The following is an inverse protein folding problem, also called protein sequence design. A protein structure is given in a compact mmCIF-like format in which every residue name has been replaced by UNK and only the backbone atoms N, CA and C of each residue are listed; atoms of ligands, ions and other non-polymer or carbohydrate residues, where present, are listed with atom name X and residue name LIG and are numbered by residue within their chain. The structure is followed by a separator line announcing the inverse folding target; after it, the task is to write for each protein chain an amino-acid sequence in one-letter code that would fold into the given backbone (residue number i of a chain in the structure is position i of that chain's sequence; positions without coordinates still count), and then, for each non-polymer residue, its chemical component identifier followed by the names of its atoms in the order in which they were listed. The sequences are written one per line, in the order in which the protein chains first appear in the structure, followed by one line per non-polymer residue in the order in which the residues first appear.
data_IF_645825928732
#
_entry.id   IF_645825928732
#
_cell.length_a   1.000
_cell.length_b   1.000
_cell.length_c   1.000
_cell.angle_alpha   90.00
_cell.angle_beta   90.00
_cell.angle_gamma   90.00
#
_symmetry.space_group_name_H-M   'P 1'
#
loop_
_entity.id
_entity.type
_entity.pdbx_description
1 polymer ?
#
# COMPACT_ATOMS: atom_id res chain seq x y z
N UNK A 1 -1.32 2.86 -11.92
CA UNK A 1 -1.73 3.22 -13.09
C UNK A 1 -2.46 2.56 -14.13
N UNK A 2 -3.09 2.15 -14.93
CA UNK A 2 -3.55 1.21 -15.97
C UNK A 2 -2.93 1.60 -17.05
N UNK A 3 -2.19 0.80 -17.49
CA UNK A 3 -1.57 1.61 -18.79
C UNK A 3 -2.33 1.56 -20.10
N UNK A 4 -2.49 1.98 -20.90
CA UNK A 4 -3.35 2.24 -22.13
C UNK A 4 -2.23 1.77 -23.16
N UNK A 5 -2.78 -0.06 -23.15
CA UNK A 5 -2.03 -0.71 -24.21
C UNK A 5 -2.63 -0.55 -25.89
N UNK A 6 -3.94 0.27 -25.94
CA UNK A 6 -4.45 0.00 -27.07
C UNK A 6 -4.00 0.94 -28.20
N UNK A 7 -3.40 0.63 -29.48
CA UNK A 7 -2.71 1.38 -30.59
C UNK A 7 -4.14 1.45 -31.84
N UNK A 8 -4.72 2.49 -31.66
CA UNK A 8 -5.49 3.22 -32.44
C UNK A 8 -4.92 3.37 -34.23
N UNK A 9 -5.24 2.81 -35.09
CA UNK A 9 -4.86 3.26 -36.54
C UNK A 9 -5.10 4.10 -37.03
N UNK A 10 -4.71 5.11 -37.81
CA UNK A 10 -5.07 6.23 -38.36
C UNK A 10 -5.70 6.09 -39.44
N UNK A 11 -5.75 5.27 -40.59
CA UNK A 11 -6.27 4.51 -41.19
C UNK A 11 -8.00 4.62 -41.25
N UNK A 12 -9.23 5.54 -41.68
CA UNK A 12 -10.04 6.00 -41.11
C UNK A 12 -10.70 6.81 -40.15
N UNK A 13 -9.60 8.11 -39.57
CA UNK A 13 -9.71 8.91 -38.57
C UNK A 13 -11.04 9.82 -39.36
N UNK A 14 -11.44 9.85 -38.28
CA UNK A 14 -13.25 10.90 -38.92
C UNK A 14 -12.92 12.10 -38.11
N UNK A 15 -12.79 13.26 -38.64
CA UNK A 15 -13.09 14.58 -37.70
C UNK A 15 -13.97 14.74 -37.02
N UNK A 16 -13.64 15.49 -35.94
CA UNK A 16 -15.13 15.21 -34.55
C UNK A 16 -15.36 14.51 -34.27
N UNK A 17 -14.65 12.85 -34.20
CA UNK A 17 -15.79 11.56 -33.98
C UNK A 17 -16.28 11.99 -32.53
N UNK A 18 -15.75 12.90 -31.56
CA UNK A 18 -15.98 12.79 -29.86
C UNK A 18 -18.04 13.30 -29.99
N UNK A 19 -17.80 13.95 -31.30
CA UNK A 19 -19.33 14.69 -31.36
C UNK A 19 -20.32 13.46 -31.38
N UNK A 20 -19.90 12.65 -32.73
CA UNK A 20 -20.79 11.60 -33.37
C UNK A 20 -21.03 10.40 -32.00
N UNK A 21 -19.73 10.05 -31.17
CA UNK A 21 -19.90 9.20 -30.42
C UNK A 21 -20.88 9.53 -29.07
N UNK A 22 -20.49 11.13 -28.38
CA UNK A 22 -21.85 11.60 -28.07
C UNK A 22 -23.53 11.45 -28.23
N UNK A 23 -23.19 11.83 -29.49
CA UNK A 23 -24.82 11.33 -30.06
C UNK A 23 -25.10 10.08 -30.42
N UNK A 24 -24.57 9.20 -30.70
CA UNK A 24 -25.35 8.26 -30.56
C UNK A 24 -24.92 7.41 -29.90
N UNK A 25 -23.80 7.45 -28.73
CA UNK A 25 -23.36 6.08 -28.01
C UNK A 25 -23.80 7.06 -26.61
N UNK A 26 -23.71 8.06 -26.28
CA UNK A 26 -24.23 9.20 -25.54
C UNK A 26 -25.22 8.07 -24.23
N UNK A 27 -26.45 8.44 -25.07
CA UNK A 27 -27.23 7.55 -24.31
C UNK A 27 -27.19 5.94 -24.05
N UNK A 28 -26.60 5.03 -25.10
CA UNK A 28 -26.61 3.82 -24.30
C UNK A 28 -25.30 3.94 -23.05
N UNK A 29 -23.97 4.85 -22.62
CA UNK A 29 -23.05 4.67 -22.01
C UNK A 29 -24.28 5.31 -20.66
N UNK A 30 -24.89 6.22 -21.19
CA UNK A 30 -25.56 6.82 -19.69
C UNK A 30 -26.59 6.10 -19.13
N UNK A 31 -27.37 4.87 -19.85
CA UNK A 31 -28.10 4.07 -19.13
C UNK A 31 -27.05 3.10 -18.71
N UNK A 32 -25.72 2.58 -19.45
CA UNK A 32 -25.14 1.47 -18.64
C UNK A 32 -24.29 2.35 -17.42
N UNK A 33 -24.18 3.37 -17.38
CA UNK A 33 -23.78 4.42 -16.18
C UNK A 33 -25.00 3.96 -15.21
N UNK A 34 -26.18 4.26 -15.42
CA UNK A 34 -27.25 4.34 -14.51
C UNK A 34 -27.27 2.90 -14.13
N UNK A 35 -27.39 2.03 -14.84
CA UNK A 35 -27.37 0.09 -14.29
C UNK A 35 -26.47 -0.01 -13.20
N UNK A 36 -25.29 0.25 -13.54
CA UNK A 36 -24.05 0.16 -12.78
C UNK A 36 -24.08 1.42 -11.25
N UNK A 37 -24.86 1.69 -11.53
CA UNK A 37 -24.84 3.05 -9.96
C UNK A 37 -26.13 1.71 -9.09
N UNK A 38 -27.37 1.57 -9.96
CA UNK A 38 -28.41 0.65 -9.06
C UNK A 38 -27.63 -0.81 -9.10
N UNK A 39 -26.69 -1.54 -9.96
CA UNK A 39 -25.86 -2.78 -8.94
C UNK A 39 -25.05 -2.04 -8.23
N UNK A 40 -24.71 -1.30 -7.57
CA UNK A 40 -23.57 -0.88 -7.20
C UNK A 40 -24.08 -0.22 -5.41
N UNK A 41 -25.38 0.21 -5.81
CA UNK A 41 -26.44 0.51 -4.58
C UNK A 41 -27.31 -1.01 -4.39
N UNK A 42 -27.24 -2.09 -5.12
CA UNK A 42 -28.07 -2.93 -4.91
C UNK A 42 -27.05 -3.99 -3.49
N UNK A 43 -25.62 -4.14 -4.08
CA UNK A 43 -24.68 -4.90 -3.38
C UNK A 43 -23.93 -4.23 -1.94
N UNK A 44 -24.55 -3.26 -1.69
CA UNK A 44 -24.21 -2.55 -0.69
C UNK A 44 -23.25 -1.42 -0.48
N UNK A 45 -23.08 -0.60 -1.74
CA UNK A 45 -21.91 -0.33 -2.09
C UNK A 45 -20.25 -0.89 -1.62
N UNK A 46 -20.67 -2.17 -2.25
CA UNK A 46 -19.09 -2.88 -2.05
C UNK A 46 -18.37 -2.68 -3.53
N UNK A 47 -17.23 -2.95 -3.76
CA UNK A 47 -16.74 -3.48 -4.84
C UNK A 47 -16.06 -4.58 -5.29
N UNK A 48 -16.16 -5.28 -5.82
CA UNK A 48 -15.26 -6.84 -5.71
C UNK A 48 -14.19 -6.10 -6.66
N UNK A 49 -13.36 -6.38 -5.93
CA UNK A 49 -11.45 -6.27 -6.12
C UNK A 49 -11.09 -7.40 -6.93
N UNK A 50 -11.16 -6.99 -8.42
CA UNK A 50 -10.06 -8.14 -9.02
C UNK A 50 -8.94 -9.05 -8.24
N UNK A 51 -8.72 -10.04 -8.20
CA UNK A 51 -7.68 -10.45 -7.75
C UNK A 51 -6.11 -10.36 -8.61
N UNK A 52 -6.49 -9.67 -9.50
CA UNK A 52 -4.98 -9.07 -10.01
C UNK A 52 -4.12 -7.91 -9.82
N UNK A 53 -5.85 -6.88 -8.91
CA UNK A 53 -5.55 -5.57 -8.44
C UNK A 53 -4.79 -6.09 -7.01
N UNK A 54 -5.47 -7.00 -6.47
CA UNK A 54 -4.83 -7.56 -4.86
C UNK A 54 -3.06 -7.54 -5.05
N UNK A 55 -2.90 -9.12 -6.13
CA UNK A 55 -1.38 -9.34 -6.58
C UNK A 55 -0.65 -8.56 -6.69
N UNK A 56 -1.22 -6.97 -7.86
CA UNK A 56 -0.44 -5.99 -8.00
C UNK A 56 -0.26 -5.20 -7.02
N UNK A 57 -1.27 -4.98 -5.72
CA UNK A 57 -0.77 -3.75 -4.64
C UNK A 57 0.01 -4.83 -3.76
N UNK A 58 0.41 -5.88 -3.51
CA UNK A 58 1.75 -6.65 -2.97
C UNK A 58 2.96 -6.67 -3.49
N UNK A 59 2.96 -6.22 -4.40
CA UNK A 59 4.54 -6.46 -5.09
C UNK A 59 5.13 -4.42 -5.10
N UNK A 60 3.74 -3.67 -4.81
CA UNK A 60 4.10 -2.51 -3.96
C UNK A 60 4.21 -2.22 -2.93
N UNK A 61 3.23 -3.02 -1.80
CA UNK A 61 3.49 -3.25 -0.80
C UNK A 61 4.88 -3.74 0.16
N UNK A 62 5.29 -4.58 -0.57
CA UNK A 62 6.69 -5.43 -0.30
C UNK A 62 7.91 -4.12 -0.88
N UNK A 63 7.92 -3.32 -1.51
CA UNK A 63 8.89 -1.97 -1.57
C UNK A 63 8.45 -1.00 -1.11
N UNK A 64 7.03 -0.84 -0.42
CA UNK A 64 7.03 -0.11 0.63
C UNK A 64 7.13 -0.30 2.03
N UNK A 65 7.23 -1.52 2.37
CA UNK A 65 7.60 -2.52 3.44
C UNK A 65 8.96 -2.26 4.08
N UNK A 66 9.30 -0.87 3.97
CA UNK A 66 10.90 -0.95 5.19
C UNK A 66 10.98 -1.23 6.27
N UNK A 67 10.14 -1.29 6.98
CA UNK A 67 9.88 -2.04 8.28
C UNK A 67 9.96 -3.43 8.70
N UNK A 68 9.45 -3.95 7.76
CA UNK A 68 9.29 -5.61 7.25
C UNK A 68 10.37 -5.83 7.38
N UNK A 69 11.17 -5.27 5.93
CA UNK A 69 12.57 -5.94 5.79
C UNK A 69 13.99 -5.66 7.14
N UNK A 70 13.69 -4.27 7.53
CA UNK A 70 14.23 -4.34 8.99
C UNK A 70 14.16 -5.27 9.71
N UNK A 71 12.74 -5.89 10.27
CA UNK A 71 12.27 -6.45 11.01
C UNK A 71 13.10 -8.07 10.64
N UNK A 72 12.75 -8.62 9.41
CA UNK A 72 13.32 -9.36 8.95
C UNK A 72 15.05 -9.86 9.37
N UNK A 73 15.61 -8.38 8.85
CA UNK A 73 17.36 -8.86 8.63
C UNK A 73 17.75 -8.49 9.65
N UNK A 74 17.62 -7.86 10.86
CA UNK A 74 17.99 -7.20 12.02
C UNK A 74 17.27 -7.70 13.20
N UNK A 75 16.45 -8.49 13.80
CA UNK A 75 15.40 -8.53 14.66
C UNK A 75 15.01 -10.00 14.95
N UNK A 76 14.54 -10.53 15.54
CA UNK A 76 14.16 -11.56 15.72
C UNK A 76 12.69 -11.46 16.81
N UNK A 77 11.37 -12.13 16.29
CA UNK A 77 9.82 -12.04 16.77
C UNK A 77 9.85 -13.19 17.84
N UNK A 78 10.02 -13.41 19.42
CA UNK A 78 9.79 -14.21 20.12
C UNK A 78 8.32 -13.18 21.02
N UNK A 79 8.23 -14.19 21.85
CA UNK A 79 7.23 -14.44 22.96
C UNK A 79 7.93 -14.04 24.12
N UNK A 80 8.18 -13.40 24.47
CA UNK A 80 9.49 -12.77 25.64
C UNK A 80 10.66 -11.63 25.40
N UNK A 81 11.28 -11.84 24.02
CA UNK A 81 11.79 -10.72 23.54
C UNK A 81 11.66 -9.14 23.81
N UNK A 82 12.15 -8.63 24.30
CA UNK A 82 12.19 -7.19 24.30
C UNK A 82 13.45 -6.16 24.04
N UNK A 83 13.23 -4.74 23.28
CA UNK A 83 14.41 -4.15 23.27
C UNK A 83 13.84 -2.73 23.48
N UNK A 84 14.97 -1.96 24.30
CA UNK A 84 14.82 -0.44 24.13
C UNK A 84 14.01 -0.20 23.22
N UNK A 85 13.37 0.55 23.14
CA UNK A 85 13.03 1.52 22.00
C UNK A 85 13.85 2.66 21.25
N UNK A 86 14.79 2.97 21.78
CA UNK A 86 15.72 3.99 21.49
C UNK A 86 17.07 3.19 20.45
N UNK A 87 16.98 1.82 21.21
CA UNK A 87 18.20 1.22 20.43
C UNK A 87 17.58 0.72 19.40
N UNK A 88 16.52 0.12 19.03
CA UNK A 88 15.58 -0.02 18.11
C UNK A 88 15.79 0.90 16.97
N UNK A 89 15.31 1.50 17.00
CA UNK A 89 15.38 2.42 15.80
C UNK A 89 16.83 3.02 15.58
N UNK A 90 18.08 3.43 16.64
CA UNK A 90 19.35 3.41 15.64
C UNK A 90 19.90 2.43 15.37
N UNK A 91 19.29 0.97 15.38
CA UNK A 91 19.75 0.47 14.82
C UNK A 91 19.25 0.17 13.05
N UNK A 92 17.64 0.74 13.04
CA UNK A 92 16.62 0.66 12.03
C UNK A 92 17.38 1.83 10.92
N UNK A 93 18.54 2.99 11.87
CA UNK A 93 19.19 4.07 11.10
C UNK A 93 20.02 3.77 10.62
N UNK A 94 20.95 2.56 10.97
CA UNK A 94 22.25 2.18 10.90
C UNK A 94 21.57 1.62 9.14
N UNK A 95 21.19 0.51 9.63
CA UNK A 95 20.16 -0.44 8.46
C UNK A 95 19.95 0.11 7.32
N UNK A 96 18.99 1.11 7.46
CA UNK A 96 18.47 2.23 6.49
C UNK A 96 19.51 2.50 5.33
N UNK A 97 20.44 3.64 6.04
CA UNK A 97 21.52 3.73 5.90
C UNK A 97 22.82 3.48 5.17
N UNK A 98 23.17 2.40 5.66
CA UNK A 98 23.83 1.06 4.83
C UNK A 98 22.71 0.15 3.68
N UNK A 99 21.92 0.47 3.62
CA UNK A 99 21.39 0.27 2.20
C UNK A 99 21.37 1.48 1.41
N UNK A 100 21.57 2.64 1.48
CA UNK A 100 21.18 3.60 0.99
C UNK A 100 20.02 4.03 0.33
N UNK A 101 19.11 3.75 1.40
CA UNK A 101 17.66 4.11 1.75
C UNK A 101 17.21 5.33 2.81
N UNK A 102 16.15 5.64 2.34
CA UNK A 102 15.57 6.98 2.83
C UNK A 102 15.39 6.87 4.60
N UNK A 103 15.74 7.60 5.40
CA UNK A 103 15.90 7.26 6.94
C UNK A 103 14.68 8.09 7.31
N UNK A 104 12.96 6.93 7.50
CA UNK A 104 12.30 7.31 7.81
C UNK A 104 12.33 8.12 9.57
N UNK A 105 11.46 9.30 10.06
CA UNK A 105 11.45 9.87 11.21
C UNK A 105 10.88 8.83 12.30
N UNK A 106 11.12 8.80 13.32
CA UNK A 106 11.47 8.47 14.65
C UNK A 106 9.25 7.85 14.79
N UNK A 107 8.70 8.75 14.82
CA UNK A 107 6.79 8.83 14.54
C UNK A 107 6.76 7.90 13.94
N UNK A 108 6.81 8.27 12.41
CA UNK A 108 6.59 7.13 11.07
C UNK A 108 7.08 5.47 11.82
N UNK A 109 8.32 5.66 12.27
CA UNK A 109 8.38 4.55 12.67
C UNK A 109 8.10 3.88 13.68
N UNK A 110 7.36 4.33 15.03
CA UNK A 110 6.65 3.95 16.13
C UNK A 110 5.57 3.00 15.27
N UNK A 111 4.46 4.08 14.60
CA UNK A 111 3.33 3.79 13.96
C UNK A 111 3.32 2.37 13.08
N UNK A 112 4.30 2.86 12.44
CA UNK A 112 4.98 1.04 11.21
C UNK A 112 4.77 -0.02 12.42
N UNK A 113 5.52 -0.08 13.41
CA UNK A 113 5.60 -0.72 14.56
C UNK A 113 4.56 -1.53 15.22
N UNK A 114 3.81 -0.32 15.30
CA UNK A 114 2.35 -0.25 15.80
C UNK A 114 1.63 -1.04 15.44
N UNK A 115 0.94 -0.84 14.02
CA UNK A 115 0.17 -1.35 12.67
C UNK A 115 1.02 -2.81 12.33
N UNK A 116 1.96 -3.16 13.33
CA UNK A 116 2.59 -4.92 13.10
C UNK A 116 2.15 -5.36 14.23
N UNK A 117 0.74 -5.00 14.81
CA UNK A 117 0.83 -5.80 16.48
C UNK A 117 1.89 -5.42 17.51
N UNK A 118 3.07 -4.94 17.27
CA UNK A 118 4.11 -4.84 18.69
C UNK A 118 3.57 -3.86 19.75
N UNK A 119 3.84 -3.71 20.67
CA UNK A 119 3.39 -3.58 21.87
C UNK A 119 4.62 -2.43 22.16
N UNK A 120 4.46 -1.25 22.39
CA UNK A 120 5.41 -0.61 23.55
C UNK A 120 5.17 -0.52 25.04
N UNK A 121 5.91 -0.54 25.46
CA UNK A 121 5.70 -0.66 27.05
C UNK A 121 6.22 0.17 28.14
N UNK A 122 6.18 0.88 28.86
CA UNK A 122 7.67 2.13 29.75
C UNK A 122 7.85 1.06 30.70
N UNK A 123 9.27 1.05 30.71
CA UNK A 123 9.59 0.38 32.07
C UNK A 123 10.18 1.52 33.02
N UNK A 124 10.38 1.27 34.63
CA UNK A 124 11.35 2.27 34.95
C UNK A 124 12.36 2.89 34.41
N UNK A 125 13.18 2.80 33.63
CA UNK A 125 13.89 3.36 32.80
C UNK A 125 13.55 3.58 31.87
N UNK A 126 13.36 2.97 30.83
CA UNK A 126 13.35 3.58 29.25
C UNK A 126 11.85 2.76 28.64
N UNK A 127 11.34 3.25 27.39
CA UNK A 127 10.41 2.41 26.35
C UNK A 127 11.01 1.44 26.01
N UNK A 128 10.37 0.23 25.90
CA UNK A 128 10.41 -0.86 24.97
C UNK A 128 10.07 -1.33 24.07
N UNK A 129 10.06 -2.26 22.96
CA UNK A 129 9.30 -2.89 22.43
C UNK A 129 9.01 -4.26 22.86
N UNK A 130 7.63 -4.55 22.61
CA UNK A 130 7.57 -6.16 23.72
C UNK A 130 7.53 -7.54 22.39
N UNK A 131 8.11 -8.30 22.10
CA UNK A 131 7.93 -9.27 20.79
C UNK A 131 8.85 -8.89 20.16
N UNK A 132 9.66 -8.15 20.58
CA UNK A 132 11.14 -8.45 19.35
C UNK A 132 12.43 -7.97 20.13
N UNK A 133 13.52 -9.14 19.81
CA UNK A 133 14.89 -8.82 19.86
C UNK A 133 15.97 -8.77 18.82
N UNK A 134 17.20 -8.44 19.12
CA UNK A 134 17.81 -8.16 18.10
C UNK A 134 18.54 -9.40 17.68
N UNK A 135 18.80 -9.73 16.68
CA UNK A 135 19.74 -10.80 16.08
C UNK A 135 20.96 -10.34 16.49
#
# INVERSE_FOLDING_TARGET
MVPFRATIPTQGSRSNYGDILVQEAGPSILAWAVEGAVNFARNGYQLQTPDVVEETTEAYRGQEDWVGNFLSECCTLEPGAWIPASNLYRRYREWAEGAGDYVRRLPDFNTALENRGLAKKRTKTCNVWQGVGMQ
#
